data_IF_382041930571
#
_entry.id   IF_382041930571
#
_cell.length_a   1.000
_cell.length_b   1.000
_cell.length_c   1.000
_cell.angle_alpha   90.00
_cell.angle_beta   90.00
_cell.angle_gamma   90.00
#
_symmetry.space_group_name_H-M   'P 1'
#
loop_
_entity.id
_entity.type
_entity.pdbx_description
1 polymer ?
#
# COMPACT_ATOMS: atom_id res chain seq x y z
N UNK A 1 36.90 27.99 -25.12
CA UNK A 1 36.98 27.33 -24.04
C UNK A 1 35.71 27.10 -23.57
N UNK A 2 35.75 25.19 -23.62
CA UNK A 2 34.08 24.84 -23.34
C UNK A 2 34.38 24.29 -21.95
N UNK A 3 33.81 24.66 -21.13
CA UNK A 3 33.92 23.72 -19.85
C UNK A 3 32.15 22.85 -19.89
N UNK A 4 32.27 21.65 -20.13
CA UNK A 4 31.81 20.56 -19.57
C UNK A 4 31.50 20.12 -18.66
N UNK A 5 30.60 20.25 -18.44
CA UNK A 5 29.47 19.07 -17.18
C UNK A 5 29.76 17.64 -16.90
N UNK A 6 30.72 16.92 -16.23
CA UNK A 6 30.44 15.39 -16.03
C UNK A 6 29.26 15.29 -15.48
N UNK A 7 28.28 13.59 -15.31
CA UNK A 7 27.60 13.91 -14.37
C UNK A 7 27.84 12.39 -13.98
N UNK A 8 28.11 12.25 -12.86
CA UNK A 8 28.65 10.79 -12.50
C UNK A 8 27.57 10.16 -11.95
N UNK A 9 27.74 9.17 -12.86
CA UNK A 9 27.30 7.66 -12.98
C UNK A 9 27.74 6.54 -11.65
N UNK A 10 27.48 6.69 -10.61
CA UNK A 10 28.02 5.36 -9.74
C UNK A 10 27.89 4.05 -10.32
N UNK A 11 28.38 3.13 -10.96
CA UNK A 11 28.28 1.80 -11.51
C UNK A 11 29.36 0.76 -10.66
N UNK A 12 29.30 -0.23 -9.90
CA UNK A 12 29.99 -0.92 -9.38
C UNK A 12 30.66 -2.18 -10.18
N UNK A 13 32.19 -1.56 -10.89
CA UNK A 13 32.69 -2.66 -11.06
C UNK A 13 33.02 -4.00 -10.81
N UNK A 14 32.68 -4.71 -11.14
CA UNK A 14 33.17 -6.07 -10.64
C UNK A 14 34.65 -6.60 -11.32
N UNK A 15 35.62 -6.45 -10.88
CA UNK A 15 36.71 -7.08 -11.81
C UNK A 15 37.17 -8.49 -11.40
N UNK A 16 36.68 -9.55 -12.44
CA UNK A 16 37.11 -10.58 -12.59
C UNK A 16 38.02 -10.79 -13.56
N UNK A 17 39.15 -11.37 -13.47
CA UNK A 17 40.22 -11.68 -14.59
C UNK A 17 39.89 -13.16 -15.38
N UNK A 18 40.06 -12.97 -16.51
CA UNK A 18 40.34 -14.10 -16.74
C UNK A 18 40.62 -13.42 -18.91
N UNK A 19 41.74 -14.26 -18.83
CA UNK A 19 42.47 -13.98 -20.57
C UNK A 19 41.58 -14.09 -21.33
N UNK A 20 42.56 -13.79 -22.99
CA UNK A 20 41.60 -13.29 -24.40
C UNK A 20 40.95 -15.06 -24.86
N UNK A 21 39.25 -15.11 -24.93
CA UNK A 21 39.28 -16.06 -26.25
C UNK A 21 38.36 -15.35 -27.10
N UNK A 22 39.05 -15.74 -28.39
CA UNK A 22 38.49 -15.53 -29.41
C UNK A 22 36.86 -15.32 -29.40
N UNK A 23 35.91 -14.42 -30.10
CA UNK A 23 34.70 -14.81 -30.48
C UNK A 23 34.50 -14.54 -31.74
N UNK A 24 34.12 -16.15 -32.69
CA UNK A 24 34.08 -15.53 -33.77
C UNK A 24 32.26 -15.42 -33.74
N UNK A 25 32.14 -14.15 -34.74
CA UNK A 25 30.33 -14.15 -34.83
C UNK A 25 30.77 -14.58 -35.91
N UNK A 26 29.19 -15.72 -35.90
CA UNK A 26 28.94 -16.31 -37.36
C UNK A 26 27.86 -15.69 -37.64
N UNK A 27 27.92 -14.88 -38.73
CA UNK A 27 25.91 -14.59 -39.07
C UNK A 27 25.21 -15.67 -40.02
N UNK A 28 23.98 -15.58 -39.43
CA UNK A 28 23.21 -17.11 -39.43
C UNK A 28 22.01 -16.13 -39.95
N UNK A 29 21.39 -15.94 -41.25
CA UNK A 29 20.55 -15.38 -41.68
C UNK A 29 19.36 -16.04 -41.66
N UNK A 30 18.48 -15.72 -40.74
CA UNK A 30 17.10 -16.91 -40.37
C UNK A 30 15.93 -16.26 -41.42
N UNK A 31 15.94 -17.43 -42.16
CA UNK A 31 14.85 -17.51 -43.45
C UNK A 31 13.20 -17.55 -42.67
N UNK A 32 12.66 -15.91 -42.82
CA UNK A 32 11.38 -16.35 -42.82
C UNK A 32 10.33 -16.92 -43.65
N UNK A 33 9.64 -17.65 -43.69
CA UNK A 33 9.14 -18.83 -43.93
C UNK A 33 7.81 -18.40 -44.69
N UNK A 34 7.11 -18.18 -45.94
CA UNK A 34 6.28 -17.87 -46.44
C UNK A 34 5.42 -18.64 -46.37
N UNK A 35 4.34 -18.26 -46.39
CA UNK A 35 2.83 -18.56 -47.10
C UNK A 35 1.43 -18.65 -46.37
N UNK A 36 0.80 -16.98 -46.50
CA UNK A 36 -0.81 -17.44 -46.16
C UNK A 36 -1.45 -16.87 -47.49
N UNK A 37 -1.87 -17.51 -48.54
CA UNK A 37 -2.73 -16.85 -49.13
C UNK A 37 -3.79 -16.22 -49.25
N UNK A 38 -3.48 -14.33 -49.63
CA UNK A 38 -4.73 -13.63 -49.50
C UNK A 38 -5.11 -13.56 -50.93
N UNK A 39 -6.47 -13.46 -51.13
CA UNK A 39 -6.85 -13.49 -52.39
C UNK A 39 -7.25 -11.48 -52.35
N UNK A 40 -7.49 -10.89 -53.52
CA UNK A 40 -7.25 -10.16 -54.23
C UNK A 40 -8.30 -9.73 -55.03
N UNK A 41 -9.56 -9.17 -54.05
CA UNK A 41 -10.76 -8.34 -55.07
C UNK A 41 -10.67 -6.99 -55.14
N UNK A 42 -10.16 -6.71 -56.71
CA UNK A 42 -9.98 -5.41 -56.96
C UNK A 42 -11.14 -4.87 -56.88
N UNK A 43 -11.18 -3.19 -56.10
CA UNK A 43 -12.31 -2.31 -56.76
C UNK A 43 -11.76 -1.20 -56.90
N UNK A 44 -11.88 -0.56 -58.15
CA UNK A 44 -11.26 0.72 -58.44
C UNK A 44 -11.86 2.37 -57.83
N UNK A 45 -11.43 2.45 -57.10
CA UNK A 45 -11.29 3.85 -56.38
C UNK A 45 -10.10 5.04 -55.46
N UNK A 46 -10.20 6.17 -56.14
CA UNK A 46 -9.19 6.75 -56.13
C UNK A 46 -9.04 7.46 -54.94
N UNK A 47 -8.35 7.76 -54.28
CA UNK A 47 -7.50 9.37 -53.77
C UNK A 47 -6.79 8.50 -51.90
N UNK A 48 -5.89 9.16 -52.44
CA UNK A 48 -4.65 9.73 -51.47
C UNK A 48 -5.26 9.39 -49.60
N UNK A 49 -4.43 8.56 -49.13
CA UNK A 49 -4.51 8.26 -47.73
C UNK A 49 -3.65 7.60 -47.06
N UNK A 50 -2.41 8.13 -46.46
CA UNK A 50 -1.17 7.37 -46.04
C UNK A 50 -2.01 6.18 -45.03
N UNK A 51 -1.44 5.28 -44.96
CA UNK A 51 -2.01 4.39 -43.79
C UNK A 51 -1.61 4.24 -42.34
N UNK A 52 -2.36 5.54 -41.77
CA UNK A 52 -1.73 5.50 -40.24
C UNK A 52 -2.16 4.04 -39.34
N UNK A 53 -1.09 3.48 -39.06
CA UNK A 53 -1.20 2.36 -38.32
C UNK A 53 -2.01 2.32 -37.16
N UNK A 54 -3.54 2.55 -37.10
CA UNK A 54 -3.87 2.60 -35.43
C UNK A 54 -3.95 1.50 -34.82
N UNK A 55 -2.91 0.98 -34.25
CA UNK A 55 -2.74 -0.38 -32.96
C UNK A 55 -4.57 0.35 -31.83
N UNK A 56 -5.64 -0.27 -32.41
CA UNK A 56 -6.73 0.11 -31.57
C UNK A 56 -6.02 -1.09 -30.51
N UNK A 57 -5.82 -0.86 -29.80
CA UNK A 57 -5.88 -1.50 -28.50
C UNK A 57 -7.08 -1.18 -27.57
N UNK A 58 -7.78 -1.65 -28.03
CA UNK A 58 -9.09 -1.95 -27.50
C UNK A 58 -9.25 -2.25 -25.85
N UNK A 59 -9.09 -1.51 -24.79
CA UNK A 59 -9.04 -1.53 -23.86
C UNK A 59 -10.21 -2.99 -23.65
N UNK A 60 -9.70 -4.19 -22.73
CA UNK A 60 -10.97 -4.93 -22.40
C UNK A 60 -12.11 -4.17 -22.17
N UNK A 61 -13.59 -4.63 -23.23
CA UNK A 61 -14.74 -4.39 -22.37
C UNK A 61 -15.30 -5.02 -21.26
N UNK A 62 -15.05 -4.31 -20.14
CA UNK A 62 -15.42 -4.52 -18.51
C UNK A 62 -16.78 -3.47 -18.45
N UNK A 63 -17.62 -3.50 -18.90
CA UNK A 63 -18.72 -2.51 -18.22
C UNK A 63 -19.01 -3.15 -16.73
N UNK A 64 -18.89 -3.82 -16.39
CA UNK A 64 -18.41 -4.55 -14.74
C UNK A 64 -17.68 -4.09 -13.87
N UNK A 65 -17.21 -3.23 -14.40
CA UNK A 65 -15.95 -2.61 -13.33
C UNK A 65 -16.51 -1.15 -12.36
N UNK A 66 -17.51 -1.18 -13.06
CA UNK A 66 -18.07 0.42 -12.92
C UNK A 66 -18.91 0.12 -11.83
N UNK A 67 -19.81 -1.35 -11.86
CA UNK A 67 -20.73 -1.11 -10.16
C UNK A 67 -20.32 -2.05 -9.32
N UNK A 68 -19.00 -1.76 -9.26
CA UNK A 68 -18.35 -2.63 -8.09
C UNK A 68 -17.43 -1.55 -7.12
N UNK A 69 -17.61 -0.48 -7.67
CA UNK A 69 -17.15 0.96 -6.84
C UNK A 69 -17.97 1.19 -6.05
N UNK A 70 -17.97 1.33 -4.76
CA UNK A 70 -18.67 1.94 -3.62
C UNK A 70 -17.89 3.18 -3.10
N UNK A 71 -19.08 4.09 -2.66
CA UNK A 71 -18.17 5.67 -2.39
C UNK A 71 -19.00 5.95 -1.36
N UNK A 72 -18.26 6.50 -0.01
CA UNK A 72 -19.05 6.81 1.18
C UNK A 72 -19.88 8.59 1.00
N UNK A 73 -20.86 8.72 1.46
CA UNK A 73 -21.41 10.10 0.82
C UNK A 73 -22.13 10.46 2.53
N UNK A 74 -22.08 11.82 2.45
CA UNK A 74 -22.97 12.64 3.40
C UNK A 74 -24.13 12.38 3.27
N UNK A 75 -24.93 12.57 4.18
CA UNK A 75 -26.26 12.79 3.60
C UNK A 75 -27.00 13.37 3.41
N UNK A 76 -26.04 14.63 2.85
CA UNK A 76 -26.82 16.08 1.67
C UNK A 76 -26.07 15.32 0.09
N UNK A 77 -25.42 14.41 0.49
CA UNK A 77 -24.39 13.42 -0.81
C UNK A 77 -23.32 13.99 -1.32
N UNK A 78 -22.82 14.81 -0.66
CA UNK A 78 -21.43 14.68 -0.79
C UNK A 78 -20.33 13.64 -0.69
N UNK A 79 -19.49 13.29 -1.41
CA UNK A 79 -19.12 11.98 -1.70
C UNK A 79 -17.40 12.45 -0.63
N UNK A 80 -17.28 11.89 0.56
CA UNK A 80 -16.71 11.67 1.48
C UNK A 80 -14.91 10.76 1.26
N UNK A 81 -15.53 9.49 0.84
CA UNK A 81 -14.22 8.52 0.48
C UNK A 81 -15.01 7.32 -0.09
N UNK A 82 -13.91 6.19 -0.77
CA UNK A 82 -14.36 5.24 -1.36
C UNK A 82 -14.54 4.24 -0.11
N UNK A 83 -15.05 3.05 -0.97
CA UNK A 83 -14.99 1.80 0.76
C UNK A 83 -15.00 0.53 -0.54
N UNK A 84 -14.90 -0.31 0.27
CA UNK A 84 -14.83 -1.60 -0.36
C UNK A 84 -15.26 -2.89 0.36
N UNK A 85 -16.38 -3.34 0.44
CA UNK A 85 -17.19 -4.71 0.64
C UNK A 85 -15.94 -6.25 1.40
N UNK A 86 -15.81 -5.79 2.39
CA UNK A 86 -15.42 -6.97 2.87
C UNK A 86 -15.86 -8.27 3.08
N UNK A 87 -17.13 -8.07 3.73
CA UNK A 87 -17.97 -9.32 4.29
C UNK A 87 -19.63 -8.81 4.22
N UNK A 88 -20.31 -10.09 3.59
CA UNK A 88 -21.63 -8.85 3.55
C UNK A 88 -22.31 -7.56 4.65
N UNK A 89 -23.01 -7.13 4.47
CA UNK A 89 -23.45 -6.10 5.09
C UNK A 89 -22.27 -5.00 5.75
N UNK A 90 -21.07 -5.29 5.12
CA UNK A 90 -19.76 -4.55 5.75
C UNK A 90 -18.95 -4.13 4.71
N UNK A 91 -19.03 -2.70 4.96
CA UNK A 91 -17.53 -2.02 3.87
C UNK A 91 -16.60 -1.63 5.28
N UNK A 92 -15.58 -1.06 4.40
CA UNK A 92 -14.16 -0.85 5.19
C UNK A 92 -14.25 0.76 4.21
N UNK A 93 -13.25 1.72 4.77
CA UNK A 93 -12.67 2.85 4.29
C UNK A 93 -12.06 3.60 4.76
N UNK A 94 -11.45 4.64 4.23
CA UNK A 94 -10.22 5.70 4.99
C UNK A 94 -11.29 6.29 6.67
N UNK A 95 -10.89 5.64 7.54
CA UNK A 95 -11.11 6.78 8.78
C UNK A 95 -11.18 8.46 9.07
N UNK A 96 -9.94 8.66 8.34
CA UNK A 96 -9.54 10.01 8.13
C UNK A 96 -10.56 10.78 7.62
N UNK A 97 -10.76 9.97 6.24
CA UNK A 97 -11.44 10.87 5.15
C UNK A 97 -13.10 11.26 6.01
N UNK A 98 -13.27 10.22 6.65
CA UNK A 98 -15.16 10.25 6.96
C UNK A 98 -15.19 11.57 8.39
N UNK A 99 -14.18 12.42 8.58
CA UNK A 99 -14.23 13.61 9.74
C UNK A 99 -14.72 13.56 10.87
N UNK A 100 -15.11 12.09 11.19
CA UNK A 100 -15.68 11.60 12.38
C UNK A 100 -17.31 11.51 11.95
N UNK A 101 -17.81 11.48 11.00
CA UNK A 101 -19.15 11.19 10.67
C UNK A 101 -19.23 9.23 11.25
N UNK A 102 -20.52 9.56 11.94
CA UNK A 102 -20.96 8.33 12.47
C UNK A 102 -22.06 7.45 11.53
N UNK A 103 -22.68 8.51 10.66
CA UNK A 103 -24.34 7.94 9.81
C UNK A 103 -23.50 8.38 8.83
N UNK A 104 -23.62 7.58 7.89
CA UNK A 104 -23.39 7.67 6.10
C UNK A 104 -24.33 7.49 5.27
N UNK A 105 -24.23 7.69 4.11
CA UNK A 105 -24.65 6.57 2.38
C UNK A 105 -23.59 5.91 1.69
N UNK A 106 -23.86 4.85 1.77
CA UNK A 106 -22.97 3.91 0.42
C UNK A 106 -23.70 3.78 -0.35
N UNK A 107 -22.83 4.24 -1.63
CA UNK A 107 -23.97 4.31 -2.57
C UNK A 107 -23.01 3.28 -3.98
N UNK A 108 -23.64 2.89 -4.94
CA UNK A 108 -22.99 2.31 -5.91
C UNK A 108 -23.96 1.98 -7.10
N UNK A 109 -23.41 2.26 -8.66
CA UNK A 109 -24.32 2.29 -8.96
C UNK A 109 -25.24 2.84 -8.79
N UNK A 110 -26.82 3.20 -9.33
CA UNK A 110 -27.88 3.43 -9.19
C UNK A 110 -28.47 2.88 -7.71
N UNK A 111 -27.65 2.88 -6.69
CA UNK A 111 -28.29 1.68 -5.44
C UNK A 111 -27.55 2.83 -4.47
N UNK A 112 -28.43 3.11 -3.06
CA UNK A 112 -28.23 3.64 -1.89
C UNK A 112 -28.51 3.24 -1.00
N UNK A 113 -27.65 2.84 0.73
CA UNK A 113 -28.12 1.97 1.64
C UNK A 113 -27.61 3.24 3.02
N UNK A 114 -28.46 3.37 3.94
CA UNK A 114 -27.73 3.87 4.90
C UNK A 114 -26.74 3.33 5.47
N UNK A 115 -25.64 3.75 6.19
CA UNK A 115 -24.52 2.98 6.75
C UNK A 115 -24.04 3.42 7.82
N UNK A 116 -23.79 2.79 9.04
CA UNK A 116 -23.32 3.03 10.04
C UNK A 116 -21.43 2.74 11.00
N UNK A 117 -21.11 3.40 11.09
CA UNK A 117 -20.11 3.08 11.85
C UNK A 117 -19.83 2.46 12.72
N UNK A 118 -19.36 1.22 12.85
CA UNK A 118 -19.18 0.71 13.77
C UNK A 118 -18.07 0.36 14.72
N UNK A 119 -16.97 0.88 14.07
CA UNK A 119 -15.54 0.78 14.48
C UNK A 119 -14.46 1.98 13.60
N UNK A 120 -13.60 2.29 14.39
CA UNK A 120 -12.22 2.62 13.58
C UNK A 120 -11.05 2.63 14.47
N UNK A 121 -10.49 2.29 13.54
CA UNK A 121 -8.86 2.18 13.82
C UNK A 121 -7.38 2.78 13.15
N UNK A 122 -7.74 3.63 14.01
CA UNK A 122 -6.75 5.09 13.92
C UNK A 122 -5.27 4.88 13.51
N UNK A 123 -4.69 3.15 14.11
CA UNK A 123 -3.35 3.07 13.73
C UNK A 123 -3.25 2.53 12.19
N UNK A 124 -4.23 1.90 11.50
CA UNK A 124 -4.35 1.11 10.19
C UNK A 124 -4.89 2.78 9.25
N UNK A 125 -5.83 3.15 9.68
CA UNK A 125 -6.92 4.10 9.12
C UNK A 125 -7.87 3.81 8.58
N UNK A 126 -8.25 2.75 8.85
CA UNK A 126 -9.06 1.71 8.96
C UNK A 126 -10.39 1.81 9.56
N UNK A 127 -11.73 2.32 8.82
CA UNK A 127 -13.10 2.33 9.52
C UNK A 127 -13.85 1.11 9.12
N UNK A 128 -15.07 0.35 9.87
CA UNK A 128 -15.46 -0.74 9.49
C UNK A 128 -16.87 0.20 9.49
N UNK A 129 -18.20 0.20 8.36
CA UNK A 129 -19.54 0.72 8.25
C UNK A 129 -20.00 -0.62 8.11
N UNK A 130 -21.38 -0.75 8.52
CA UNK A 130 -22.80 -1.90 9.01
C UNK A 130 -23.50 -1.49 7.54
N UNK A 131 -23.80 -1.67 6.87
CA UNK A 131 -24.65 -1.34 5.79
C UNK A 131 -26.62 -1.84 6.23
N UNK A 132 -27.08 -0.93 6.07
CA UNK A 132 -28.17 -1.81 6.23
C UNK A 132 -28.96 -1.96 5.24
N UNK A 133 -28.61 -2.98 4.46
CA UNK A 133 -29.74 -3.69 3.32
C UNK A 133 -28.52 -4.85 2.62
N UNK A 134 -28.74 -5.38 1.51
CA UNK A 134 -28.40 -6.24 0.93
C UNK A 134 -27.58 -5.61 -0.05
N UNK A 135 -26.27 -5.69 0.58
CA UNK A 135 -24.92 -5.36 -0.25
C UNK A 135 -24.38 -6.27 -1.82
N UNK A 136 -23.97 -5.82 -2.53
CA UNK A 136 -23.60 -6.59 -4.00
C UNK A 136 -22.62 -7.84 -3.40
N UNK A 137 -22.71 -8.93 -3.93
CA UNK A 137 -21.64 -9.75 -3.19
C UNK A 137 -19.95 -9.19 -3.10
N UNK A 138 -19.39 -10.09 -2.49
CA UNK A 138 -17.61 -9.91 -3.16
C UNK A 138 -17.47 -10.68 -3.88
N UNK A 139 -16.85 -9.77 -4.69
CA UNK A 139 -16.56 -9.67 -6.11
C UNK A 139 -14.98 -10.51 -6.77
N UNK A 140 -14.27 -10.00 -5.84
CA UNK A 140 -12.73 -9.95 -6.07
C UNK A 140 -12.13 -10.78 -5.16
N UNK A 141 -10.94 -11.19 -5.81
CA UNK A 141 -10.01 -12.03 -4.87
C UNK A 141 -8.79 -11.26 -4.47
N UNK A 142 -8.19 -11.34 -2.88
CA UNK A 142 -7.01 -10.67 -2.77
C UNK A 142 -5.88 -11.22 -3.23
N UNK A 143 -5.36 -9.76 -3.72
CA UNK A 143 -3.69 -10.30 -3.69
C UNK A 143 -2.51 -9.38 -3.46
N UNK A 144 -1.41 -9.86 -3.58
CA UNK A 144 -0.49 -9.02 -2.72
C UNK A 144 0.14 -7.67 -3.80
N UNK A 145 0.26 -6.13 -3.21
CA UNK A 145 0.90 -5.42 -3.81
C UNK A 145 2.57 -5.61 -3.64
N UNK A 146 2.65 -5.82 -4.95
CA UNK A 146 4.45 -5.87 -5.10
C UNK A 146 5.56 -4.66 -6.25
N UNK A 147 6.75 -4.34 -5.12
CA UNK A 147 7.41 -3.36 -6.15
C UNK A 147 7.39 -3.43 -7.39
N UNK A 148 7.06 -2.65 -7.86
CA UNK A 148 7.40 -2.32 -9.55
C UNK A 148 5.97 -2.80 -10.20
N UNK A 149 5.22 -3.32 -9.70
CA UNK A 149 3.55 -3.46 -9.72
C UNK A 149 2.44 -2.54 -10.42
N UNK A 150 2.05 -2.32 -10.85
CA UNK A 150 0.75 -1.31 -11.31
C UNK A 150 -0.57 -1.64 -10.87
N UNK A 151 -0.96 -0.54 -10.42
CA UNK A 151 -1.88 -0.28 -10.14
C UNK A 151 -3.45 0.41 -9.97
N UNK A 152 -4.42 0.15 -10.09
CA UNK A 152 -5.69 0.38 -10.76
C UNK A 152 -6.42 1.30 -9.52
N UNK A 153 -6.87 2.68 -9.95
CA UNK A 153 -7.84 2.92 -8.37
C UNK A 153 -9.02 4.23 -9.38
N UNK A 154 -10.23 3.69 -8.71
CA UNK A 154 -11.19 4.22 -9.18
C UNK A 154 -11.42 5.74 -8.86
N UNK A 155 -11.61 6.99 -9.65
CA UNK A 155 -11.90 7.99 -9.12
C UNK A 155 -13.11 8.59 -9.34
N UNK A 156 -13.52 9.89 -8.80
CA UNK A 156 -14.92 10.24 -8.49
C UNK A 156 -15.51 10.47 -10.02
N UNK A 157 -15.09 10.56 -11.31
CA UNK A 157 -15.20 10.73 -12.55
C UNK A 157 -15.60 9.64 -13.15
N UNK A 158 -15.37 8.34 -12.35
CA UNK A 158 -15.32 6.85 -12.73
C UNK A 158 -14.16 6.30 -14.21
N UNK A 159 -13.13 7.25 -13.86
CA UNK A 159 -11.94 7.44 -14.99
C UNK A 159 -11.29 6.26 -13.83
N UNK A 160 -9.90 5.94 -14.22
CA UNK A 160 -9.15 5.22 -13.17
C UNK A 160 -7.56 6.21 -13.25
N UNK A 161 -7.18 5.88 -12.22
CA UNK A 161 -5.80 6.86 -11.51
C UNK A 161 -4.83 5.22 -11.53
N UNK A 162 -4.15 5.17 -12.32
CA UNK A 162 -2.77 3.99 -12.80
C UNK A 162 -1.65 4.67 -12.12
N UNK A 163 -0.84 3.67 -11.04
CA UNK A 163 0.16 3.93 -10.98
C UNK A 163 0.87 2.73 -10.18
N UNK A 164 2.46 3.16 -10.07
CA UNK A 164 3.19 1.94 -9.56
C UNK A 164 3.59 1.69 -7.84
N UNK A 165 3.57 0.34 -7.75
CA UNK A 165 4.15 0.49 -6.62
C UNK A 165 5.62 0.88 -6.02
N UNK A 166 5.76 1.32 -5.30
CA UNK A 166 7.50 2.12 -4.95
C UNK A 166 7.96 1.19 -3.77
N UNK A 167 7.42 0.96 -2.87
CA UNK A 167 7.86 0.31 -2.01
C UNK A 167 6.46 -0.36 -0.90
N UNK A 168 6.49 -1.88 -0.94
CA UNK A 168 5.53 -2.73 -0.22
C UNK A 168 5.42 -2.63 1.21
N UNK A 169 6.39 -1.34 2.16
CA UNK A 169 6.29 -1.36 3.45
C UNK A 169 6.61 0.01 3.41
N UNK A 170 5.85 1.19 3.65
CA UNK A 170 6.32 2.06 3.74
C UNK A 170 5.86 3.23 5.18
N UNK A 171 5.81 4.29 5.46
CA UNK A 171 5.22 4.71 6.69
C UNK A 171 5.04 6.33 5.41
N UNK A 172 3.19 6.72 5.45
CA UNK A 172 2.61 8.13 4.73
C UNK A 172 2.61 8.55 6.36
N UNK A 173 2.17 10.27 5.94
CA UNK A 173 1.76 11.42 6.85
C UNK A 173 0.52 10.95 6.21
N UNK A 174 -0.47 11.17 6.67
CA UNK A 174 -1.24 11.36 6.99
C UNK A 174 -2.18 12.83 7.04
N UNK A 175 -3.35 13.27 6.55
CA UNK A 175 -3.70 14.61 5.92
C UNK A 175 -3.90 15.14 7.12
N UNK A 176 -4.41 14.69 8.30
CA UNK A 176 -3.95 15.25 9.94
C UNK A 176 -2.53 15.24 10.48
N UNK A 177 -2.16 14.74 10.00
CA UNK A 177 -0.36 14.75 10.14
C UNK A 177 0.30 13.69 10.98
N UNK A 178 -0.72 12.89 11.38
CA UNK A 178 -0.46 11.02 11.70
C UNK A 178 0.29 10.56 11.07
N UNK A 179 1.62 9.43 11.35
CA UNK A 179 1.97 8.72 10.22
C UNK A 179 1.06 7.44 10.30
N UNK A 180 0.47 6.70 9.34
CA UNK A 180 0.41 5.74 9.17
C UNK A 180 1.61 4.73 8.60
N UNK A 181 1.51 3.47 9.01
CA UNK A 181 2.75 2.41 9.51
C UNK A 181 2.38 1.04 8.49
N UNK A 182 3.85 0.96 7.67
CA UNK A 182 2.96 -0.68 7.02
C UNK A 182 2.47 -0.70 5.60
N UNK A 183 2.42 0.81 5.28
CA UNK A 183 1.52 0.92 4.29
C UNK A 183 2.11 0.43 2.97
N UNK A 184 1.24 0.44 1.69
CA UNK A 184 2.14 0.56 -0.11
C UNK A 184 2.30 1.60 -0.44
N UNK A 185 3.31 2.21 -0.80
CA UNK A 185 3.43 3.37 -1.08
C UNK A 185 3.66 3.58 -2.76
N UNK A 186 2.55 4.76 -3.21
CA UNK A 186 2.58 4.50 -4.85
C UNK A 186 3.34 5.66 -5.34
N UNK A 187 3.86 5.16 -6.72
CA UNK A 187 5.19 6.74 -7.42
C UNK A 187 4.08 7.73 -7.66
N UNK A 188 2.91 7.95 -7.43
CA UNK A 188 2.20 8.98 -7.42
C UNK A 188 1.27 9.76 -6.46
N UNK A 189 0.50 10.85 -6.31
CA UNK A 189 -0.26 11.26 -5.52
C UNK A 189 -1.79 10.65 -5.63
N UNK A 190 -3.00 11.35 -4.38
CA UNK A 190 -3.87 10.36 -4.10
C UNK A 190 -5.20 11.01 -5.70
N UNK A 191 -4.71 12.51 -5.89
CA UNK A 191 -5.42 13.41 -6.60
C UNK A 191 -6.91 12.96 -6.56
N UNK A 192 -7.25 13.02 -7.72
CA UNK A 192 -8.56 12.72 -7.54
C UNK A 192 -9.62 11.28 -7.16
N UNK A 193 -8.61 10.73 -6.60
CA UNK A 193 -8.70 9.24 -6.05
C UNK A 193 -9.27 9.19 -4.49
N UNK A 194 -10.31 9.20 -4.18
CA UNK A 194 -11.23 9.08 -3.11
C UNK A 194 -10.28 8.05 -2.12
N UNK A 195 -9.77 8.67 -1.07
CA UNK A 195 -9.53 7.82 0.32
C UNK A 195 -10.58 6.58 0.61
N UNK A 196 -9.99 5.22 0.80
CA UNK A 196 -10.63 4.28 1.54
C UNK A 196 -11.37 3.89 0.08
N UNK A 197 -10.60 4.22 -1.14
CA UNK A 197 -10.91 3.57 -2.70
C UNK A 197 -10.15 2.16 -2.72
N UNK A 198 -10.81 1.07 -3.03
CA UNK A 198 -10.46 -0.26 -3.78
C UNK A 198 -9.04 -0.10 -4.65
N UNK A 199 -7.98 -0.73 -4.21
CA UNK A 199 -6.61 -0.38 -5.24
C UNK A 199 -6.89 -2.31 -6.29
N UNK A 200 -6.44 -1.76 -7.06
CA UNK A 200 -6.67 -3.40 -7.86
C UNK A 200 -5.55 -3.43 -9.12
N UNK A 201 -4.82 -4.66 -8.98
CA UNK A 201 -3.69 -5.31 -9.58
C UNK A 201 -4.23 -5.49 -11.42
N UNK A 202 -3.32 -5.87 -12.20
CA UNK A 202 -3.74 -5.69 -13.63
C UNK A 202 -4.02 -7.56 -14.12
N UNK A 203 -5.13 -8.29 -13.03
CA UNK A 203 -5.87 -9.07 -12.88
C UNK A 203 -7.28 -8.59 -12.47
N UNK A 204 -7.54 -7.66 -12.23
CA UNK A 204 -8.64 -6.86 -10.88
C UNK A 204 -8.54 -7.19 -9.43
N UNK A 205 -7.40 -8.19 -9.16
CA UNK A 205 -7.71 -8.84 -7.72
C UNK A 205 -7.34 -7.46 -6.45
N UNK A 206 -7.89 -7.36 -5.54
CA UNK A 206 -7.65 -6.13 -4.17
C UNK A 206 -6.17 -6.34 -3.88
N UNK A 207 -5.08 -5.40 -4.25
CA UNK A 207 -4.37 -5.37 -3.53
C UNK A 207 -4.08 -4.55 -1.98
N UNK A 208 -5.42 -3.81 -2.04
CA UNK A 208 -5.06 -2.79 -1.11
C UNK A 208 -6.27 -1.66 -1.47
N UNK A 209 -6.43 -1.15 -0.37
CA UNK A 209 -7.12 0.45 -0.01
C UNK A 209 -6.73 1.90 0.38
N UNK A 210 -7.21 2.70 -0.59
CA UNK A 210 -6.07 3.81 -0.58
C UNK A 210 -6.65 4.40 1.11
N UNK A 211 -5.64 5.19 1.08
CA UNK A 211 -5.67 6.32 2.77
C UNK A 211 -5.42 7.57 2.56
N UNK A 212 -6.31 8.54 3.60
CA UNK A 212 -5.98 10.00 3.12
C UNK A 212 -4.60 10.54 3.22
N UNK A 213 -3.74 10.51 2.27
CA UNK A 213 -2.32 10.90 2.67
C UNK A 213 -2.54 12.12 2.60
N UNK A 214 -1.49 13.26 2.86
CA UNK A 214 -1.34 14.70 2.71
C UNK A 214 -1.16 15.13 1.59
N UNK A 215 -1.70 16.48 1.34
CA UNK A 215 -1.27 16.29 -0.31
C UNK A 215 -0.08 16.53 -0.88
N UNK A 216 0.96 16.77 -0.43
CA UNK A 216 2.55 16.59 -0.41
C UNK A 216 3.09 15.08 -0.70
N UNK A 217 2.27 13.98 0.30
CA UNK A 217 2.92 13.06 0.56
C UNK A 217 2.33 11.99 -0.52
N UNK A 218 3.50 10.95 -1.09
CA UNK A 218 3.02 9.78 -2.05
C UNK A 218 1.88 9.26 -1.81
N UNK A 219 0.51 8.42 -2.95
CA UNK A 219 -0.30 8.06 -2.37
C UNK A 219 0.02 6.75 -1.50
N UNK A 220 -0.86 6.27 -0.78
CA UNK A 220 -0.72 5.30 -0.30
C UNK A 220 -1.80 3.79 0.21
N UNK A 221 -1.57 2.69 0.41
CA UNK A 221 -2.28 1.53 0.31
C UNK A 221 -2.12 1.23 1.47
N UNK A 222 -3.34 0.50 2.44
CA UNK A 222 -3.53 -0.19 3.15
C UNK A 222 -3.63 -1.51 2.84
N UNK A 223 -2.34 -2.46 3.00
CA UNK A 223 -2.60 -3.94 2.42
C UNK A 223 -3.91 -4.72 2.43
N UNK A 224 -4.42 -5.01 1.94
CA UNK A 224 -5.96 -5.51 1.60
C UNK A 224 -6.16 -6.84 2.87
N UNK A 225 -4.68 -7.84 3.09
CA UNK A 225 -5.13 -8.31 4.00
C UNK A 225 -4.67 -8.14 6.25
N UNK A 226 -4.20 -6.97 6.00
CA UNK A 226 -4.10 -5.97 6.77
C UNK A 226 -6.02 -5.23 7.10
N UNK A 227 -6.18 -5.04 5.94
CA UNK A 227 -7.18 -3.91 6.10
C UNK A 227 -8.92 -5.12 6.38
N UNK A 228 -8.45 -6.80 5.79
CA UNK A 228 -9.20 -7.61 6.40
C UNK A 228 -9.25 -7.84 7.70
N UNK A 229 -8.39 -8.39 8.15
CA UNK A 229 -8.12 -8.47 9.64
C UNK A 229 -8.37 -7.71 10.73
N UNK A 230 -8.49 -5.96 10.46
CA UNK A 230 -8.65 -5.21 11.28
C UNK A 230 -10.35 -5.42 11.47
N UNK A 231 -10.69 -5.29 9.93
CA UNK A 231 -11.73 -5.18 9.47
C UNK A 231 -12.84 -6.50 10.37
N UNK A 232 -12.38 -7.28 10.50
CA UNK A 232 -13.39 -8.82 11.30
C UNK A 232 -12.55 -8.55 13.08
N UNK A 233 -11.73 -8.29 13.29
CA UNK A 233 -11.63 -7.53 14.98
C UNK A 233 -12.38 -6.74 15.04
N UNK A 234 -12.59 -5.56 14.00
CA UNK A 234 -14.05 -4.53 14.40
C UNK A 234 -15.51 -5.49 14.66
N UNK A 235 -15.15 -5.87 13.44
CA UNK A 235 -16.49 -6.63 13.35
C UNK A 235 -17.27 -7.61 14.31
N UNK A 236 -16.33 -8.31 14.98
CA UNK A 236 -16.56 -9.59 15.68
C UNK A 236 -16.35 -9.06 17.66
N UNK A 237 -15.27 -7.51 17.60
CA UNK A 237 -15.23 -7.19 18.63
C UNK A 237 -15.50 -6.11 19.30
N UNK A 238 -15.74 -5.39 18.22
CA UNK A 238 -16.37 -3.85 18.12
C UNK A 238 -14.81 -3.24 18.26
N UNK A 239 -13.37 -3.33 18.03
CA UNK A 239 -12.67 -2.70 18.25
C UNK A 239 -11.72 -3.69 17.51
N UNK A 240 -10.28 -2.75 17.00
CA UNK A 240 -9.04 -3.52 16.53
C UNK A 240 -8.09 -3.29 17.71
N UNK A 241 -7.13 -4.28 18.37
CA UNK A 241 -6.53 -4.20 19.74
C UNK A 241 -4.74 -4.49 18.48
N UNK A 242 -3.90 -3.81 19.13
CA UNK A 242 -2.60 -3.90 18.42
C UNK A 242 -1.61 -3.87 19.70
N UNK A 243 -0.60 -5.17 19.32
CA UNK A 243 0.15 -5.20 20.23
C UNK A 243 0.98 -3.60 20.23
N UNK A 244 1.23 -3.40 22.10
CA UNK A 244 1.92 -1.82 21.76
C UNK A 244 3.25 -2.29 22.85
N UNK A 245 4.38 -1.88 21.81
CA UNK A 245 5.66 -1.89 22.93
C UNK A 245 6.08 -0.76 23.56
N UNK A 246 5.24 0.50 23.19
CA UNK A 246 5.70 1.62 24.25
C UNK A 246 6.72 2.65 24.10
N UNK A 247 7.10 2.48 22.25
CA UNK A 247 8.32 3.15 21.94
C UNK A 247 7.85 4.42 21.08
N UNK A 248 8.24 5.74 20.76
CA UNK A 248 8.01 6.45 19.76
C UNK A 248 9.59 6.12 19.15
N UNK A 249 9.19 5.57 17.68
CA UNK A 249 10.40 5.54 16.76
C UNK A 249 10.21 6.02 15.15
N UNK A 250 11.54 6.13 14.33
CA UNK A 250 11.44 6.47 13.22
C UNK A 250 12.93 5.74 12.79
N UNK A 251 12.88 6.07 11.13
CA UNK A 251 13.88 5.40 10.48
C UNK A 251 15.00 6.96 10.93
N UNK A 252 16.63 6.09 10.80
CA UNK A 252 17.62 6.48 11.55
C UNK A 252 17.82 7.98 9.83
N UNK A 253 18.38 9.10 10.44
CA UNK A 253 18.52 9.79 9.14
C UNK A 253 19.94 9.29 8.71
N UNK A 254 20.11 9.82 7.64
CA UNK A 254 21.16 9.82 6.66
C UNK A 254 22.27 10.17 7.01
N UNK A 255 23.33 9.21 7.74
CA UNK A 255 24.64 8.79 8.60
C UNK A 255 24.84 9.04 9.95
N UNK A 256 23.31 8.89 10.78
CA UNK A 256 23.39 8.54 12.56
C UNK A 256 23.42 7.62 12.28
N UNK A 257 23.17 6.47 11.48
CA UNK A 257 23.41 4.93 11.81
C UNK A 257 24.31 4.24 10.43
N UNK A 258 25.23 3.73 11.11
CA UNK A 258 25.59 2.44 9.55
C UNK A 258 24.75 1.32 9.70
N UNK A 259 23.94 1.05 10.31
CA UNK A 259 22.92 0.12 10.58
C UNK A 259 21.34 0.27 9.85
N UNK A 260 21.14 -0.39 9.81
CA UNK A 260 19.54 -0.72 9.31
C UNK A 260 18.77 -0.85 10.38
N UNK A 261 17.55 -0.18 10.56
CA UNK A 261 16.72 -0.33 12.38
C UNK A 261 15.90 0.44 11.84
N UNK A 262 15.08 0.78 13.51
CA UNK A 262 14.06 1.71 14.23
C UNK A 262 14.80 2.62 15.26
N UNK A 263 15.40 3.55 14.62
CA UNK A 263 15.61 4.55 15.96
C UNK A 263 14.65 4.69 16.90
N UNK A 264 14.83 4.63 17.99
CA UNK A 264 13.82 4.76 19.18
C UNK A 264 13.88 6.60 19.74
N UNK A 265 12.86 6.99 19.45
CA UNK A 265 13.32 8.74 19.98
C UNK A 265 12.63 9.05 21.15
N UNK A 266 11.77 7.82 21.63
CA UNK A 266 10.90 8.16 23.47
C UNK A 266 10.49 7.04 23.59
N UNK A 267 10.48 6.47 25.03
CA UNK A 267 10.03 5.08 25.39
C UNK A 267 8.97 5.87 26.19
N UNK A 268 8.01 5.27 26.62
CA UNK A 268 6.88 5.34 27.35
C UNK A 268 7.35 4.89 29.28
N UNK A 269 7.71 5.81 30.04
CA UNK A 269 7.97 5.75 31.43
C UNK A 269 7.65 4.26 32.11
N UNK A 270 5.75 3.87 31.32
CA UNK A 270 5.66 2.93 31.94
C UNK A 270 5.03 2.14 30.95
N UNK A 271 5.51 2.22 30.18
CA UNK A 271 5.35 1.02 29.08
C UNK A 271 6.01 -0.19 28.98
N UNK A 272 5.84 -1.13 27.82
CA UNK A 272 6.55 -2.56 28.42
C UNK A 272 7.74 -2.44 28.23
N UNK A 273 8.60 -1.26 26.97
CA UNK A 273 9.92 -1.43 26.18
C UNK A 273 10.51 -0.55 27.36
N UNK A 274 9.84 0.23 28.15
CA UNK A 274 10.79 0.81 29.26
C UNK A 274 11.32 -0.04 30.65
N UNK A 275 10.20 -1.13 31.07
CA UNK A 275 10.28 -2.29 31.87
C UNK A 275 11.03 -2.80 31.38
N UNK A 276 11.30 -3.55 30.33
CA UNK A 276 12.60 -4.32 29.71
C UNK A 276 13.82 -3.62 29.45
N UNK A 277 14.05 -2.12 29.55
CA UNK A 277 15.52 -1.14 29.67
C UNK A 277 15.40 -0.89 28.44
N UNK A 278 14.71 -0.78 27.92
CA UNK A 278 14.90 -0.18 26.15
C UNK A 278 14.84 1.55 26.69
N UNK A 279 15.60 2.11 25.86
CA UNK A 279 16.03 3.70 25.93
C UNK A 279 15.91 4.55 25.07
N UNK A 280 15.27 5.68 25.09
CA UNK A 280 15.61 6.55 23.65
C UNK A 280 16.99 6.60 23.29
N UNK A 281 17.37 6.46 21.76
CA UNK A 281 18.95 6.50 21.34
C UNK A 281 19.35 5.52 20.86
N UNK A 282 18.33 4.04 21.70
CA UNK A 282 18.70 2.59 21.09
C UNK A 282 18.16 2.65 19.63
N UNK A 283 18.91 1.66 18.54
CA UNK A 283 18.37 1.39 17.39
C UNK A 283 17.58 0.01 17.52
N UNK A 284 16.54 -0.42 17.19
CA UNK A 284 15.91 -2.06 17.23
C UNK A 284 16.63 -2.34 15.70
N UNK A 285 16.83 -3.47 15.58
CA UNK A 285 17.27 -4.31 14.86
C UNK A 285 16.66 -5.47 15.04
N UNK A 286 16.10 -5.72 15.73
CA UNK A 286 15.52 -7.09 15.61
C UNK A 286 14.20 -8.08 16.78
N UNK A 287 13.29 -7.96 15.76
CA UNK A 287 12.28 -8.52 16.81
C UNK A 287 11.81 -10.03 16.89
N UNK A 288 12.11 -11.05 18.06
CA UNK A 288 12.04 -12.52 18.07
C UNK A 288 12.94 -12.84 16.81
N UNK A 289 13.07 -13.47 16.49
CA UNK A 289 14.04 -13.54 14.90
C UNK A 289 14.11 -13.20 13.55
N UNK A 290 12.73 -12.23 14.02
CA UNK A 290 12.97 -11.24 12.38
C UNK A 290 13.76 -9.95 12.59
N UNK A 291 14.71 -9.76 11.60
CA UNK A 291 15.86 -8.45 11.11
C UNK A 291 14.36 -7.10 11.44
N UNK A 292 14.64 -6.27 11.61
CA UNK A 292 13.99 -4.57 11.88
C UNK A 292 14.76 -4.00 10.84
N UNK A 293 14.22 -3.75 9.71
CA UNK A 293 15.59 -2.68 8.71
C UNK A 293 14.91 -1.04 8.98
N UNK A 294 13.50 -1.03 9.16
CA UNK A 294 13.20 -0.01 9.01
C UNK A 294 12.05 0.17 10.32
N UNK A 295 10.94 1.46 10.49
CA UNK A 295 9.97 1.68 11.74
C UNK A 295 9.10 0.90 10.87
N UNK A 296 8.54 0.76 9.45
CA UNK A 296 7.73 0.12 8.80
C UNK A 296 7.90 -1.46 9.05
N UNK A 297 9.07 -1.94 9.19
CA UNK A 297 9.32 -3.16 9.31
C UNK A 297 8.79 -3.44 10.77
N UNK A 298 9.01 -2.39 11.58
CA UNK A 298 9.45 -2.74 12.98
C UNK A 298 7.43 -3.01 12.99
N UNK A 299 6.85 -2.33 13.17
CA UNK A 299 5.49 -2.16 13.32
C UNK A 299 5.07 -3.28 12.58
N UNK A 300 5.28 -3.53 11.35
CA UNK A 300 5.07 -4.82 10.14
C UNK A 300 5.07 -6.45 11.44
N UNK A 301 6.66 -6.24 11.81
CA UNK A 301 6.96 -7.21 12.35
C UNK A 301 5.99 -7.48 13.95
N UNK A 302 5.78 -6.07 14.74
CA UNK A 302 4.96 -5.92 15.69
C UNK A 302 3.66 -6.88 15.66
N UNK A 303 3.21 -6.70 14.58
CA UNK A 303 1.28 -6.92 14.29
C UNK A 303 1.82 -8.77 13.94
N UNK A 304 2.75 -9.35 13.61
CA UNK A 304 2.57 -10.74 14.13
C UNK A 304 2.68 -11.37 15.20
N UNK A 305 2.33 -10.43 16.39
CA UNK A 305 2.14 -11.38 17.85
C UNK A 305 1.12 -10.58 18.67
N UNK A 306 0.44 -10.86 19.66
CA UNK A 306 -0.60 -10.32 20.01
C UNK A 306 -0.22 -9.83 21.34
N UNK A 307 -0.84 -8.95 22.01
CA UNK A 307 -1.06 -8.76 23.49
C UNK A 307 -0.40 -9.76 25.07
N UNK A 308 0.38 -9.78 25.07
CA UNK A 308 0.76 -10.40 26.65
C UNK A 308 1.87 -11.62 26.04
N UNK A 309 2.20 -11.78 24.41
CA UNK A 309 3.14 -12.35 24.05
C UNK A 309 4.58 -11.58 24.17
N UNK A 310 5.53 -12.14 25.22
CA UNK A 310 6.52 -12.10 25.59
C UNK A 310 7.66 -12.00 24.32
N UNK A 311 8.69 -10.73 23.85
CA UNK A 311 9.19 -11.03 22.84
C UNK A 311 10.96 -10.22 23.38
N UNK A 312 11.55 -11.14 22.48
CA UNK A 312 12.90 -10.52 22.05
C UNK A 312 13.11 -9.12 21.49
N UNK A 313 13.17 -8.17 21.98
CA UNK A 313 14.24 -7.27 21.28
C UNK A 313 15.33 -7.02 21.13
N UNK A 314 15.95 -6.90 20.34
CA UNK A 314 17.39 -6.92 20.05
C UNK A 314 17.94 -5.26 19.74
N UNK A 315 18.66 -4.50 20.95
CA UNK A 315 19.03 -3.30 20.30
C UNK A 315 20.09 -3.16 20.07
N UNK A 316 20.32 -2.28 19.31
CA UNK A 316 22.43 -1.92 18.63
C UNK A 316 22.32 -0.78 20.21
N UNK A 317 23.00 -0.25 20.93
CA UNK A 317 23.68 0.81 22.02
C UNK A 317 24.66 0.96 22.06
N UNK A 318 25.59 1.99 21.76
CA UNK A 318 26.81 2.48 22.07
C UNK A 318 28.28 1.10 21.71
N UNK A 319 27.27 0.68 20.16
CA UNK A 319 28.29 -0.53 19.78
C UNK A 319 28.35 -1.85 19.82
N UNK A 320 27.31 -2.31 20.78
CA UNK A 320 26.98 -4.13 21.10
C UNK A 320 25.27 -4.08 21.29
N UNK A 321 25.00 -4.86 21.02
CA UNK A 321 23.73 -6.10 21.07
C UNK A 321 23.37 -5.89 22.27
N UNK A 322 22.41 -5.33 23.08
CA UNK A 322 21.71 -6.05 24.14
C UNK A 322 20.32 -6.37 23.43
N UNK A 323 20.16 -7.32 24.50
CA UNK A 323 18.39 -7.86 24.28
C UNK A 323 17.49 -7.36 25.27
N UNK A 324 16.84 -7.34 25.12
CA UNK A 324 15.61 -7.10 26.10
C UNK A 324 14.51 -7.83 25.83
N UNK A 325 13.89 -8.54 26.76
CA UNK A 325 12.41 -9.36 26.88
C UNK A 325 11.52 -8.06 27.18
N UNK A 326 10.76 -8.08 26.29
CA UNK A 326 9.60 -7.57 26.46
C UNK A 326 7.98 -8.67 26.71
N UNK A 327 6.99 -8.23 27.23
CA UNK A 327 5.79 -8.49 27.59
C UNK A 327 5.15 -7.10 26.47
N UNK A 328 4.18 -7.87 25.42
CA UNK A 328 3.45 -6.84 24.67
C UNK A 328 2.10 -6.38 25.74
N UNK A 329 1.98 -5.28 25.54
CA UNK A 329 0.66 -5.37 26.32
C UNK A 329 -0.29 -4.31 24.86
N UNK A 330 -1.42 -4.16 25.50
CA UNK A 330 -2.68 -3.73 24.68
C UNK A 330 -2.17 -2.32 24.06
N UNK A 331 -2.73 -1.82 22.58
CA UNK A 331 -2.27 -0.32 22.59
C UNK A 331 -4.16 0.09 23.13
N UNK A 332 -4.84 -0.83 23.53
CA UNK A 332 -6.50 0.05 23.85
C UNK A 332 -5.95 -0.21 25.23
N UNK A 333 -5.26 -0.40 26.17
CA UNK A 333 -4.63 -0.10 27.55
C UNK A 333 -4.41 1.45 27.79
N UNK A 334 -3.89 1.34 26.54
CA UNK A 334 -3.30 3.47 27.03
C UNK A 334 -4.54 4.30 27.22
N UNK A 335 -5.52 4.46 26.90
CA UNK A 335 -6.88 5.25 26.80
C UNK A 335 -7.48 4.86 28.23
N UNK A 336 -6.90 3.81 29.03
CA UNK A 336 -8.23 3.49 30.44
C UNK A 336 -7.60 4.26 31.66
#
# INVERSE_FOLDING_TARGET
>A
MLLGSAAIVSGMVWVGRAGPADITVTDTPVRLGTTADVETTTSNGSADQSPELLFSFAPPASSEAADDVMVVRTNDGETLAGALLVRDGYVVTSGTALAGADEVEISWGDSSLPGTVIGRDPVTDITVIRVDGATPGLGKDDALAREGEEVNMPTEDGSRSTQRVVAEQSTSAMVNGDPVVGVVELDGRLGDVPPGSPAYDRNGDVVGITTATADAAPAALVPIGLAREVADEIIDDGEADHPWLGVKARNPADGESDRAGSLVTAVNEDGPAAAAGVLAGDLIIRIGDTPVASMAAMVATLRSYEPGDVVQVTVWRAGTEVGCTVELTSHLDLDA
#
